data_IF_512633988494
#
_entry.id   IF_512633988494
#
_cell.length_a   1.000
_cell.length_b   1.000
_cell.length_c   1.000
_cell.angle_alpha   90.00
_cell.angle_beta   90.00
_cell.angle_gamma   90.00
#
_symmetry.space_group_name_H-M   'P 1'
#
loop_
_entity.id
_entity.type
_entity.pdbx_description
1 polymer ?
#
# COMPACT_ATOMS: atom_id res chain seq x y z
N UNK A 1 -2.26 -1.56 11.88
CA UNK A 1 -1.56 -3.09 12.11
C UNK A 1 -0.33 -2.97 12.95
N UNK A 2 0.51 -1.54 12.50
CA UNK A 2 2.08 -1.63 13.40
C UNK A 2 1.68 -1.22 14.64
N UNK A 3 1.06 -0.23 14.73
CA UNK A 3 1.27 0.34 16.66
C UNK A 3 0.39 -0.92 17.57
N UNK A 4 -0.38 -1.91 16.60
CA UNK A 4 -0.83 -3.12 17.63
C UNK A 4 0.53 -4.59 17.69
N UNK A 5 1.91 -3.94 17.05
CA UNK A 5 2.64 -4.90 16.85
C UNK A 5 2.17 -6.15 15.29
N UNK A 6 1.50 -5.75 14.33
CA UNK A 6 1.34 -6.96 13.31
C UNK A 6 2.16 -6.26 12.39
N UNK A 7 2.33 -6.93 11.44
CA UNK A 7 2.67 -6.89 10.02
C UNK A 7 1.25 -6.45 9.01
N UNK A 8 1.69 -5.80 8.11
CA UNK A 8 1.21 -5.48 6.94
C UNK A 8 1.67 -5.64 5.44
N UNK A 9 1.28 -5.67 4.98
CA UNK A 9 1.86 -5.94 3.13
C UNK A 9 0.63 -5.03 2.34
N UNK A 10 0.84 -4.47 1.24
CA UNK A 10 0.14 -4.53 0.16
C UNK A 10 0.37 -5.16 -0.78
N UNK A 11 -0.95 -5.94 -1.31
CA UNK A 11 -1.23 -6.78 -2.41
C UNK A 11 -1.32 -6.47 -3.34
N UNK A 12 -0.38 -6.16 -4.73
CA UNK A 12 -1.53 -5.21 -6.09
C UNK A 12 -1.12 -6.30 -7.08
N UNK A 13 -0.98 -7.35 -6.52
CA UNK A 13 -0.87 -9.00 -7.74
C UNK A 13 -2.33 -9.14 -7.72
N UNK A 14 -3.03 -8.94 -7.66
CA UNK A 14 -4.34 -8.77 -7.74
C UNK A 14 -5.35 -9.19 -8.76
N UNK A 15 -6.30 -9.07 -9.66
CA UNK A 15 -6.74 -8.82 -10.62
C UNK A 15 -8.39 -8.20 -9.69
N UNK A 16 -8.36 -6.83 -10.03
CA UNK A 16 -9.67 -6.47 -9.43
C UNK A 16 -11.29 -7.00 -9.41
N UNK A 17 -11.29 -7.53 -10.99
CA UNK A 17 -12.61 -7.80 -11.12
C UNK A 17 -12.92 -9.19 -10.39
N UNK A 18 -11.77 -10.05 -10.59
CA UNK A 18 -11.75 -11.46 -9.74
C UNK A 18 -11.77 -11.25 -7.82
N UNK A 19 -11.74 -10.03 -7.49
CA UNK A 19 -11.78 -9.80 -5.86
C UNK A 19 -13.16 -9.22 -5.75
N UNK A 20 -13.62 -8.55 -6.69
CA UNK A 20 -14.80 -8.42 -6.59
C UNK A 20 -16.10 -9.27 -6.85
N UNK A 21 -15.82 -10.22 -8.01
CA UNK A 21 -16.23 -11.19 -8.41
C UNK A 21 -16.53 -12.55 -6.46
N UNK A 22 -15.25 -12.42 -6.17
CA UNK A 22 -15.11 -13.35 -5.58
C UNK A 22 -15.94 -13.46 -4.05
N UNK A 23 -15.92 -11.67 -3.89
CA UNK A 23 -16.08 -11.11 -2.57
C UNK A 23 -17.52 -10.91 -2.56
N UNK A 24 -18.77 -11.51 -4.42
CA UNK A 24 -19.79 -10.63 -4.33
C UNK A 24 -19.94 -9.58 -4.93
N UNK A 25 -19.07 -8.81 -4.58
CA UNK A 25 -19.33 -7.14 -4.93
C UNK A 25 -19.90 -6.49 -6.30
N UNK A 26 -20.91 -6.04 -6.20
CA UNK A 26 -21.42 -5.15 -7.31
C UNK A 26 -20.04 -4.69 -8.28
N UNK A 27 -20.23 -4.67 -9.85
CA UNK A 27 -19.30 -4.18 -10.94
C UNK A 27 -19.09 -2.81 -10.49
N UNK A 28 -20.55 -2.11 -9.97
CA UNK A 28 -20.71 -0.52 -9.55
C UNK A 28 -19.99 -0.15 -8.62
N UNK A 29 -18.58 -0.81 -8.00
CA UNK A 29 -17.72 -0.64 -6.96
C UNK A 29 -16.10 -0.77 -7.84
N UNK A 30 -15.14 0.01 -7.48
CA UNK A 30 -14.16 -0.57 -7.86
C UNK A 30 -13.09 -1.19 -6.06
N UNK A 31 -12.58 -1.90 -6.53
CA UNK A 31 -11.08 -2.59 -5.65
C UNK A 31 -10.27 -1.23 -5.47
N UNK A 32 -10.01 -0.76 -4.06
CA UNK A 32 -9.17 0.21 -4.18
C UNK A 32 -7.31 -0.32 -3.75
N UNK A 33 -7.77 -1.60 -3.20
CA UNK A 33 -6.58 -2.22 -2.61
C UNK A 33 -6.57 -3.57 -2.02
N UNK A 34 -5.85 -4.42 -1.71
CA UNK A 34 -5.84 -5.65 -0.95
C UNK A 34 -4.64 -5.52 0.18
N UNK A 35 -5.01 -5.28 1.51
CA UNK A 35 -3.77 -5.14 2.25
C UNK A 35 -3.66 -6.93 3.24
N UNK A 36 -2.73 -7.07 3.00
CA UNK A 36 -2.73 -8.48 4.51
C UNK A 36 -2.16 -8.05 5.30
N UNK A 37 -2.70 -8.59 6.66
CA UNK A 37 -2.06 -8.35 8.00
C UNK A 37 -2.09 -9.95 8.59
N UNK A 38 -1.19 -9.89 9.74
CA UNK A 38 -0.96 -11.04 10.56
C UNK A 38 0.24 -10.47 11.36
N UNK A 39 0.29 -11.44 12.27
CA UNK A 39 2.22 -11.96 13.23
C UNK A 39 2.74 -11.51 12.13
N UNK A 40 4.03 -10.95 12.26
CA UNK A 40 5.04 -11.39 11.52
C UNK A 40 5.97 -12.27 12.00
N UNK A 41 6.30 -13.27 10.58
CA UNK A 41 7.15 -14.12 11.06
C UNK A 41 9.12 -13.46 10.96
N UNK A 42 9.09 -12.48 10.13
CA UNK A 42 10.32 -11.34 9.62
C UNK A 42 10.47 -10.55 10.25
N UNK A 43 11.77 -9.65 10.12
CA UNK A 43 11.65 -8.54 10.38
C UNK A 43 12.70 -7.76 9.46
N UNK A 44 12.72 -8.03 8.15
CA UNK A 44 13.25 -7.21 7.19
C UNK A 44 13.84 -5.68 7.33
N UNK A 45 14.88 -5.41 6.62
CA UNK A 45 15.42 -4.21 7.44
C UNK A 45 14.58 -2.73 6.00
N UNK A 46 14.60 -1.90 6.95
CA UNK A 46 13.35 -0.61 6.17
C UNK A 46 13.97 -0.31 4.67
N UNK A 47 13.18 -0.81 3.90
CA UNK A 47 14.03 0.18 2.00
C UNK A 47 14.31 1.29 2.18
N UNK A 48 15.51 1.74 1.88
CA UNK A 48 16.07 3.27 1.67
C UNK A 48 14.69 4.02 0.69
N UNK A 49 14.28 5.36 1.36
CA UNK A 49 13.62 6.74 0.50
C UNK A 49 14.32 7.08 -0.20
N UNK A 50 13.53 7.82 -1.53
CA UNK A 50 14.33 9.06 -1.94
C UNK A 50 15.00 10.17 -1.20
N UNK A 51 15.74 10.93 -1.07
CA UNK A 51 16.69 12.29 -0.24
C UNK A 51 15.28 12.89 -0.47
N UNK A 52 15.11 13.54 0.98
CA UNK A 52 14.17 14.71 1.13
C UNK A 52 14.05 15.59 -0.16
N UNK A 53 15.16 16.24 -0.57
CA UNK A 53 14.67 17.50 -1.68
C UNK A 53 15.02 17.07 -2.91
N UNK A 54 14.36 15.88 -2.93
CA UNK A 54 14.26 14.87 -4.78
C UNK A 54 12.14 15.23 -4.45
N UNK A 55 12.00 14.99 -3.53
CA UNK A 55 10.31 15.03 -3.25
C UNK A 55 9.78 16.55 -2.68
N UNK A 56 10.42 17.10 -2.39
CA UNK A 56 10.14 18.28 -1.41
C UNK A 56 9.88 19.43 -2.34
N UNK A 57 9.24 20.01 -2.58
CA UNK A 57 9.23 21.76 -3.11
C UNK A 57 8.27 22.93 -2.66
N UNK A 58 9.29 23.98 -2.47
CA UNK A 58 8.42 24.94 -1.65
C UNK A 58 7.26 25.68 -2.78
N UNK A 59 6.18 26.47 -2.60
CA UNK A 59 5.39 27.20 -3.38
C UNK A 59 5.11 26.73 -4.84
N UNK A 60 6.01 25.64 -5.58
CA UNK A 60 5.90 25.69 -7.25
C UNK A 60 6.47 24.22 -7.18
N UNK A 61 6.13 23.42 -7.77
CA UNK A 61 6.74 21.94 -8.17
C UNK A 61 8.01 22.16 -8.96
N UNK A 62 9.26 21.08 -8.56
CA UNK A 62 10.10 21.69 -9.09
C UNK A 62 11.24 22.37 -8.55
N UNK A 63 10.57 23.25 -7.84
CA UNK A 63 11.48 24.53 -7.41
C UNK A 63 11.82 24.04 -5.77
N UNK A 64 13.22 24.01 -5.89
CA UNK A 64 13.66 23.95 -4.73
C UNK A 64 13.56 25.13 -3.22
#
# INVERSE_FOLDING_TARGET
AHGLGLGCCWVKLCQDDKVLEILGVPSTYYNAGVLAIGYPDESPKQRPRLPLETLVFRNRYGQH
#
